data_IF_574585526300
#
_entry.id   IF_574585526300
#
_cell.length_a   1.000
_cell.length_b   1.000
_cell.length_c   1.000
_cell.angle_alpha   90.00
_cell.angle_beta   90.00
_cell.angle_gamma   90.00
#
_symmetry.space_group_name_H-M   'P 1'
#
loop_
_entity.id
_entity.type
_entity.pdbx_description
1 polymer ?
#
# COMPACT_ATOMS: atom_id res chain seq x y z
N UNK A 1 -55.95 37.88 19.12
CA UNK A 1 -54.50 38.33 19.92
C UNK A 1 -53.63 36.91 19.11
N UNK A 2 -52.87 37.30 18.05
CA UNK A 2 -51.93 35.61 17.71
C UNK A 2 -50.56 36.17 17.84
N UNK A 3 -50.02 35.46 18.85
CA UNK A 3 -48.37 35.53 19.02
C UNK A 3 -48.05 34.53 17.88
N UNK A 4 -47.49 35.31 16.86
CA UNK A 4 -46.33 34.11 15.73
C UNK A 4 -44.79 33.96 16.32
N UNK A 5 -45.08 32.97 17.34
CA UNK A 5 -43.38 32.36 17.52
C UNK A 5 -42.86 31.82 16.30
N UNK A 6 -42.12 32.48 15.97
CA UNK A 6 -40.71 32.69 14.80
C UNK A 6 -39.86 31.22 15.43
N UNK A 7 -39.32 30.43 15.01
CA UNK A 7 -38.39 29.87 15.33
C UNK A 7 -37.35 30.16 14.13
N UNK A 8 -36.31 30.55 14.76
CA UNK A 8 -35.08 30.80 13.99
C UNK A 8 -34.54 29.29 13.62
N UNK A 9 -34.29 29.07 12.77
CA UNK A 9 -33.62 27.55 12.11
C UNK A 9 -32.34 28.03 12.23
N UNK A 10 -31.11 27.97 12.41
CA UNK A 10 -29.89 28.35 12.66
C UNK A 10 -29.17 27.21 11.62
N UNK A 11 -28.75 27.70 10.29
CA UNK A 11 -28.52 26.91 9.31
C UNK A 11 -26.43 27.11 9.86
N UNK A 12 -26.42 26.10 10.46
CA UNK A 12 -24.92 25.85 10.51
C UNK A 12 -24.73 25.42 9.13
N UNK A 13 -24.23 26.16 8.26
CA UNK A 13 -23.15 26.17 7.04
C UNK A 13 -22.02 25.54 7.25
N UNK A 14 -21.93 24.49 7.16
CA UNK A 14 -20.37 23.32 7.53
C UNK A 14 -19.76 24.38 6.25
N UNK A 15 -18.48 25.06 6.28
CA UNK A 15 -17.81 25.20 5.08
C UNK A 15 -16.64 24.41 5.13
N UNK A 16 -16.42 23.79 3.83
CA UNK A 16 -16.01 22.64 3.82
C UNK A 16 -14.04 23.18 3.51
N UNK A 17 -14.31 24.23 3.20
CA UNK A 17 -13.08 24.71 3.40
C UNK A 17 -11.58 25.59 4.37
N UNK A 18 -12.69 25.32 5.81
CA UNK A 18 -11.74 25.00 6.80
C UNK A 18 -10.96 24.21 7.08
N UNK A 19 -11.56 22.57 6.61
CA UNK A 19 -10.76 21.44 7.02
C UNK A 19 -9.92 21.44 6.08
N UNK A 20 -9.67 21.82 4.79
CA UNK A 20 -8.86 21.61 4.10
C UNK A 20 -7.39 22.65 4.34
N UNK A 21 -7.54 23.83 4.66
CA UNK A 21 -6.51 24.40 5.30
C UNK A 21 -6.00 23.69 6.91
N UNK A 22 -6.60 23.09 7.41
CA UNK A 22 -6.10 22.93 8.86
C UNK A 22 -5.37 21.58 8.56
N UNK A 23 -5.44 21.20 7.59
CA UNK A 23 -5.38 19.77 7.18
C UNK A 23 -3.62 20.10 6.17
N UNK A 24 -3.30 20.49 5.43
CA UNK A 24 -2.35 20.94 4.62
C UNK A 24 -1.29 21.56 5.78
N UNK A 25 -1.51 22.33 6.95
CA UNK A 25 -0.62 22.74 7.84
C UNK A 25 0.05 21.25 9.11
N UNK A 26 -0.96 20.33 8.84
CA UNK A 26 -0.62 18.60 9.43
C UNK A 26 0.33 17.88 8.69
N UNK A 27 0.75 17.96 7.17
CA UNK A 27 0.95 17.14 6.24
C UNK A 27 2.79 17.61 6.00
N UNK A 28 3.50 17.01 6.47
CA UNK A 28 4.88 17.10 6.14
C UNK A 28 5.74 16.11 5.25
N UNK A 29 5.91 17.00 4.21
CA UNK A 29 7.32 16.92 3.20
C UNK A 29 8.48 16.37 3.12
N UNK A 30 8.32 15.00 2.47
CA UNK A 30 9.83 14.33 3.17
C UNK A 30 10.48 14.81 1.89
N UNK A 31 10.19 14.47 0.48
CA UNK A 31 10.43 14.74 -1.10
C UNK A 31 10.36 16.07 -1.33
N UNK A 32 11.27 16.18 -2.50
CA UNK A 32 10.82 17.51 -3.55
C UNK A 32 11.11 17.79 -4.66
N UNK A 33 11.22 16.77 -5.29
CA UNK A 33 11.83 16.54 -6.37
C UNK A 33 11.01 16.21 -7.60
N UNK A 34 9.81 16.14 -7.06
CA UNK A 34 8.47 16.10 -7.83
C UNK A 34 8.39 14.71 -9.00
N UNK A 35 9.40 13.59 -8.97
CA UNK A 35 8.77 12.59 -9.39
C UNK A 35 8.37 11.12 -9.12
N UNK A 36 7.60 10.68 -9.97
CA UNK A 36 6.83 9.31 -9.52
C UNK A 36 7.90 8.35 -7.98
N UNK A 37 6.80 8.61 -7.09
CA UNK A 37 7.30 7.37 -5.88
C UNK A 37 5.81 6.97 -5.34
N UNK A 38 6.36 5.35 -5.65
CA UNK A 38 5.29 4.45 -5.44
C UNK A 38 5.59 3.04 -4.18
N UNK A 39 4.87 2.61 -4.19
CA UNK A 39 5.15 1.33 -3.19
C UNK A 39 6.14 1.14 -2.16
N UNK A 40 5.56 2.44 -1.44
CA UNK A 40 6.09 2.53 -0.11
C UNK A 40 6.39 2.08 1.08
N UNK A 41 7.65 1.37 1.30
CA UNK A 41 7.40 0.60 2.62
C UNK A 41 8.75 0.52 3.91
N UNK A 42 8.91 0.76 5.08
CA UNK A 42 9.23 0.93 6.06
C UNK A 42 10.40 -0.09 6.43
N UNK A 43 11.72 0.05 6.18
CA UNK A 43 12.69 -0.74 6.95
C UNK A 43 12.47 -0.80 8.48
N UNK A 44 12.81 -2.20 9.15
CA UNK A 44 12.30 -2.57 10.45
C UNK A 44 12.66 -1.50 11.52
N UNK A 45 13.52 -0.63 11.44
CA UNK A 45 14.57 0.12 12.58
C UNK A 45 13.77 1.53 12.17
N UNK A 46 12.56 1.96 11.55
CA UNK A 46 12.24 3.08 11.37
C UNK A 46 12.65 4.10 10.82
N UNK A 47 14.09 4.14 10.62
CA UNK A 47 14.91 5.02 9.57
C UNK A 47 14.89 5.56 8.75
N UNK A 48 14.73 4.51 7.98
CA UNK A 48 14.38 4.74 6.27
C UNK A 48 13.40 3.94 5.82
N UNK A 49 12.73 4.60 4.60
CA UNK A 49 11.50 4.49 3.60
C UNK A 49 12.33 4.45 2.50
N UNK A 50 11.75 3.05 1.78
CA UNK A 50 11.94 2.83 0.42
C UNK A 50 10.63 2.12 -0.35
N UNK A 51 11.04 2.90 -1.42
CA UNK A 51 10.64 3.22 -2.46
C UNK A 51 10.68 3.05 -4.08
N UNK A 52 9.74 2.98 -4.68
CA UNK A 52 9.86 3.09 -6.30
C UNK A 52 10.29 4.58 -6.70
N UNK A 53 11.07 4.66 -7.67
CA UNK A 53 10.77 6.43 -7.95
C UNK A 53 10.93 6.06 -9.45
N UNK A 54 11.03 7.12 -10.22
CA UNK A 54 11.68 7.30 -11.84
C UNK A 54 13.01 7.53 -11.95
N UNK A 55 14.50 6.97 -12.27
CA UNK A 55 15.45 7.48 -12.16
C UNK A 55 15.47 8.36 -13.50
N UNK A 56 15.20 7.62 -14.39
CA UNK A 56 15.02 8.51 -16.02
C UNK A 56 13.90 8.18 -16.25
N UNK A 57 13.77 8.64 -17.72
CA UNK A 57 12.68 8.59 -18.15
C UNK A 57 11.99 6.85 -18.77
N UNK A 58 12.81 5.83 -18.85
CA UNK A 58 12.32 4.64 -18.48
C UNK A 58 13.18 3.67 -17.60
N UNK A 59 13.83 4.04 -16.34
CA UNK A 59 13.96 3.02 -15.55
C UNK A 59 13.45 3.38 -14.19
N UNK A 60 12.41 3.00 -13.60
CA UNK A 60 12.15 2.81 -12.24
C UNK A 60 13.21 2.02 -11.23
N UNK A 61 13.69 2.26 -10.03
CA UNK A 61 14.77 2.13 -9.27
C UNK A 61 13.91 2.20 -7.81
N UNK A 62 14.27 0.76 -6.82
CA UNK A 62 13.91 1.56 -5.45
C UNK A 62 15.02 2.15 -4.91
N UNK A 63 14.76 3.11 -4.20
CA UNK A 63 15.77 4.18 -3.17
C UNK A 63 15.31 3.84 -1.90
N UNK A 64 16.16 4.73 -1.15
CA UNK A 64 16.33 4.44 0.22
C UNK A 64 16.17 6.32 1.04
N UNK A 65 15.10 6.38 1.24
CA UNK A 65 15.47 7.90 2.05
C UNK A 65 15.21 7.61 3.86
N UNK A 66 16.55 8.23 3.97
CA UNK A 66 16.67 8.30 5.50
C UNK A 66 16.15 9.81 6.07
N UNK A 67 15.01 9.31 7.05
CA UNK A 67 14.19 10.30 7.57
C UNK A 67 14.61 11.33 8.60
N UNK A 68 15.82 11.18 9.26
CA UNK A 68 16.42 12.03 10.22
C UNK A 68 17.39 12.96 9.34
N UNK A 69 18.45 12.20 8.53
CA UNK A 69 19.37 13.07 7.48
C UNK A 69 18.26 13.74 6.25
N UNK A 70 17.68 13.57 5.77
CA UNK A 70 16.84 13.72 4.39
C UNK A 70 17.53 12.44 3.39
N UNK A 71 19.05 11.99 3.37
CA UNK A 71 19.28 11.60 2.62
C UNK A 71 18.97 10.92 1.91
N UNK A 72 19.45 10.56 0.06
CA UNK A 72 18.39 9.37 -0.63
C UNK A 72 19.12 8.58 -1.16
N UNK A 73 19.43 7.42 -1.19
CA UNK A 73 20.29 6.50 -2.28
C UNK A 73 19.81 5.37 -2.75
N UNK A 74 20.63 4.85 -3.80
CA UNK A 74 19.84 3.70 -4.28
C UNK A 74 19.51 2.41 -3.76
N UNK A 75 18.77 1.70 -3.21
CA UNK A 75 18.82 0.48 -2.75
C UNK A 75 19.46 -0.31 -3.13
N UNK A 76 19.37 -1.10 -4.82
CA UNK A 76 20.71 -1.83 -5.14
C UNK A 76 21.39 -1.07 -6.20
N UNK A 77 22.68 -0.64 -5.55
CA UNK A 77 23.93 0.38 -6.06
C UNK A 77 23.90 -1.06 -7.65
N UNK A 78 24.31 0.33 -8.94
CA UNK A 78 24.65 -0.32 -10.45
C UNK A 78 23.46 -1.30 -11.14
N UNK A 79 22.34 -1.43 -10.11
CA UNK A 79 21.09 -2.54 -10.81
C UNK A 79 20.73 -1.11 -12.26
N UNK A 80 20.40 -1.59 -13.40
CA UNK A 80 19.89 -1.19 -14.59
C UNK A 80 18.55 -1.80 -15.16
N UNK A 81 17.94 -2.52 -14.15
CA UNK A 81 16.32 -2.57 -14.76
C UNK A 81 15.48 -2.52 -13.64
N UNK A 82 14.10 -2.14 -13.76
CA UNK A 82 13.41 -1.82 -13.08
C UNK A 82 13.32 -2.53 -11.91
N UNK A 83 12.84 -1.90 -10.72
CA UNK A 83 12.93 -2.24 -9.59
C UNK A 83 11.49 -1.75 -8.80
N UNK A 84 10.15 -2.64 -8.59
CA UNK A 84 9.41 -2.46 -8.01
C UNK A 84 8.59 -3.06 -6.92
N UNK A 85 8.01 -2.74 -6.27
CA UNK A 85 6.98 -3.21 -5.04
C UNK A 85 7.85 -4.02 -4.37
N UNK A 86 9.12 -3.66 -3.46
CA UNK A 86 9.69 -4.19 -2.16
C UNK A 86 8.61 -4.58 -1.11
N UNK A 87 9.20 -5.79 -0.38
CA UNK A 87 8.48 -6.43 1.16
C UNK A 87 9.81 -6.64 2.00
N UNK A 88 9.34 -6.48 3.02
CA UNK A 88 10.72 -6.99 4.11
C UNK A 88 9.91 -7.86 5.10
N UNK A 89 10.79 -9.01 5.47
CA UNK A 89 10.56 -9.95 6.82
C UNK A 89 11.04 -8.82 7.80
N UNK A 90 10.33 -8.85 8.94
CA UNK A 90 10.55 -8.45 10.08
C UNK A 90 11.51 -8.22 11.01
N UNK A 91 12.18 -9.41 10.54
CA UNK A 91 14.36 -9.61 11.12
C UNK A 91 14.86 -8.65 10.05
N UNK A 92 14.53 -8.53 8.93
CA UNK A 92 15.13 -7.87 7.71
C UNK A 92 16.34 -8.47 6.97
N UNK A 93 15.95 -9.93 7.24
CA UNK A 93 17.05 -11.38 6.92
C UNK A 93 16.72 -11.87 5.31
N UNK A 94 15.36 -11.11 4.91
CA UNK A 94 14.86 -11.54 3.74
C UNK A 94 14.16 -10.28 3.19
N UNK A 95 14.20 -10.19 2.00
CA UNK A 95 13.34 -9.11 1.59
C UNK A 95 12.87 -9.75 -0.07
N UNK A 96 11.76 -8.76 -0.47
CA UNK A 96 11.29 -9.52 -1.79
C UNK A 96 10.62 -8.47 -2.39
N UNK A 97 11.17 -8.30 -3.71
CA UNK A 97 10.91 -7.45 -4.99
C UNK A 97 10.51 -7.85 -6.33
N UNK A 98 9.78 -6.86 -7.29
CA UNK A 98 9.63 -7.69 -8.33
C UNK A 98 10.70 -6.65 -9.50
N UNK A 99 11.59 -7.38 -10.09
CA UNK A 99 12.47 -6.88 -11.19
C UNK A 99 11.51 -6.85 -12.43
N UNK A 100 12.02 -6.08 -13.54
CA UNK A 100 11.26 -5.99 -14.63
C UNK A 100 12.49 -5.89 -15.57
N UNK A 101 12.85 -6.49 -16.36
CA UNK A 101 14.26 -6.73 -17.31
C UNK A 101 13.86 -5.77 -18.88
N UNK A 102 12.59 -5.18 -18.97
CA UNK A 102 11.98 -4.57 -20.29
C UNK A 102 11.53 -5.85 -20.74
N UNK A 103 10.74 -5.60 -21.66
CA UNK A 103 9.78 -6.35 -22.59
C UNK A 103 8.41 -7.20 -22.01
N UNK A 104 8.00 -6.46 -20.32
CA UNK A 104 7.24 -7.43 -19.81
C UNK A 104 7.63 -8.40 -19.20
N UNK A 105 9.25 -8.63 -19.40
CA UNK A 105 9.85 -9.95 -18.67
C UNK A 105 9.56 -9.30 -16.71
N UNK A 106 8.73 -9.92 -16.04
CA UNK A 106 8.41 -9.67 -15.02
C UNK A 106 9.26 -11.06 -14.01
N UNK A 107 9.90 -10.77 -12.98
CA UNK A 107 10.51 -11.55 -12.02
C UNK A 107 10.20 -11.32 -10.17
N UNK A 108 9.52 -12.08 -9.66
CA UNK A 108 10.05 -11.88 -8.59
C UNK A 108 11.34 -12.46 -7.57
N UNK A 109 11.92 -11.24 -7.11
CA UNK A 109 13.61 -11.66 -6.27
C UNK A 109 13.29 -12.05 -5.08
N UNK A 110 14.14 -12.68 -4.37
CA UNK A 110 13.87 -12.74 -2.75
C UNK A 110 15.41 -12.62 -2.47
N UNK A 111 15.81 -12.17 -2.02
CA UNK A 111 17.14 -11.72 -1.27
C UNK A 111 17.37 -12.27 0.35
N UNK A 112 18.32 -13.23 0.41
CA UNK A 112 18.44 -13.67 1.64
C UNK A 112 19.87 -12.80 2.03
N UNK A 113 19.56 -12.02 3.01
CA UNK A 113 20.74 -10.83 3.54
C UNK A 113 22.14 -11.75 4.08
N UNK A 114 21.36 -12.57 5.11
CA UNK A 114 22.71 -13.14 5.73
C UNK A 114 23.48 -14.38 5.21
N UNK A 115 22.51 -14.80 4.09
CA UNK A 115 23.66 -15.80 3.44
C UNK A 115 23.96 -15.03 2.17
N UNK A 116 23.37 -13.97 1.43
CA UNK A 116 23.91 -13.22 0.01
C UNK A 116 23.56 -14.07 -0.46
N UNK A 117 22.77 -14.60 -0.87
CA UNK A 117 21.56 -15.52 -1.74
C UNK A 117 20.53 -14.85 -2.48
N UNK A 118 20.16 -14.52 -3.44
CA UNK A 118 19.38 -14.86 -4.48
C UNK A 118 18.56 -15.49 -4.85
N UNK A 119 17.20 -15.46 -5.17
CA UNK A 119 16.17 -16.31 -5.35
C UNK A 119 15.34 -15.61 -6.60
N UNK A 120 15.68 -16.15 -7.77
CA UNK A 120 14.94 -16.05 -8.50
C UNK A 120 13.68 -16.77 -9.31
N UNK A 121 12.16 -15.86 -9.37
CA UNK A 121 11.31 -16.70 -10.03
C UNK A 121 10.89 -16.01 -10.94
N UNK A 122 10.63 -16.63 -12.45
CA UNK A 122 9.88 -16.04 -13.10
C UNK A 122 8.99 -16.97 -13.65
N UNK A 123 7.64 -16.41 -13.32
CA UNK A 123 6.37 -17.09 -13.05
C UNK A 123 5.85 -17.04 -14.44
N UNK A 124 6.36 -16.79 -15.58
CA UNK A 124 5.88 -17.13 -17.19
C UNK A 124 5.95 -15.97 -17.96
N UNK A 125 6.56 -15.95 -19.42
CA UNK A 125 6.50 -15.13 -20.56
C UNK A 125 5.34 -14.20 -21.13
N UNK A 126 5.52 -13.57 -21.88
CA UNK A 126 4.42 -12.72 -22.54
C UNK A 126 4.03 -11.41 -22.12
N UNK A 127 2.30 -11.31 -22.39
CA UNK A 127 1.92 -10.07 -21.58
C UNK A 127 1.89 -9.88 -20.00
N UNK A 128 2.57 -11.49 -19.59
CA UNK A 128 2.00 -11.65 -18.23
C UNK A 128 2.72 -11.18 -17.16
N UNK A 129 2.72 -10.05 -16.46
CA UNK A 129 3.19 -9.17 -15.26
C UNK A 129 3.07 -9.66 -13.65
N UNK A 130 4.73 -9.39 -13.05
CA UNK A 130 4.27 -9.94 -11.61
C UNK A 130 4.04 -8.16 -11.56
N UNK A 131 2.87 -7.53 -10.49
CA UNK A 131 2.24 -6.50 -10.04
C UNK A 131 3.15 -5.99 -8.70
N UNK A 132 3.15 -7.14 -7.60
CA UNK A 132 3.02 -6.62 -6.76
C UNK A 132 3.79 -8.58 -5.67
N UNK A 133 4.55 -8.07 -5.08
CA UNK A 133 4.39 -9.13 -4.06
C UNK A 133 5.20 -8.61 -2.84
N UNK A 134 4.32 -9.62 -1.43
CA UNK A 134 4.61 -9.32 -0.11
C UNK A 134 5.15 -10.69 0.21
N UNK A 135 6.55 -10.65 1.06
CA UNK A 135 7.06 -11.68 2.05
C UNK A 135 6.35 -11.55 3.82
N UNK A 136 6.10 -12.86 4.03
CA UNK A 136 5.60 -13.16 5.21
C UNK A 136 6.60 -12.48 6.19
N UNK A 137 6.09 -12.23 7.38
CA UNK A 137 7.15 -11.18 8.50
C UNK A 137 8.16 -12.59 9.03
N UNK A 138 7.91 -14.07 9.05
CA UNK A 138 8.89 -14.72 9.23
C UNK A 138 9.86 -14.97 8.12
N UNK A 139 9.89 -14.27 7.37
CA UNK A 139 10.67 -14.63 5.80
C UNK A 139 10.70 -15.54 4.99
N UNK A 140 9.49 -16.44 5.67
CA UNK A 140 9.79 -18.03 4.79
C UNK A 140 9.09 -18.19 3.64
N UNK A 141 8.26 -17.25 3.53
CA UNK A 141 6.74 -17.38 2.34
C UNK A 141 6.80 -16.05 1.44
N UNK A 142 6.35 -16.34 0.67
CA UNK A 142 6.12 -15.22 -0.37
C UNK A 142 4.80 -14.86 -0.82
N UNK A 143 4.02 -14.19 -1.25
CA UNK A 143 2.67 -14.23 -2.18
C UNK A 143 3.22 -13.12 -3.12
N UNK A 144 2.74 -13.17 -4.28
CA UNK A 144 2.73 -12.57 -5.41
C UNK A 144 1.66 -12.48 -6.23
N UNK A 145 1.09 -11.29 -7.06
CA UNK A 145 -0.31 -11.33 -7.80
C UNK A 145 0.50 -11.61 -9.22
N UNK A 146 -0.05 -12.56 -9.92
CA UNK A 146 0.25 -13.20 -11.69
C UNK A 146 -1.01 -13.43 -12.30
N UNK A 147 -0.94 -12.64 -13.22
CA UNK A 147 -2.02 -12.91 -14.44
C UNK A 147 -1.79 -14.55 -14.82
N UNK A 148 -3.18 -14.74 -15.03
CA UNK A 148 -3.23 -16.73 -15.61
C UNK A 148 -4.40 -16.56 -16.94
N UNK A 149 -4.39 -17.27 -17.86
CA UNK A 149 -4.40 -17.66 -19.51
C UNK A 149 -5.90 -16.56 -19.98
N UNK A 150 -6.67 -16.93 -18.99
CA UNK A 150 -7.93 -15.80 -18.91
C UNK A 150 -7.74 -14.20 -19.21
N UNK A 151 -6.69 -13.96 -18.51
CA UNK A 151 -6.43 -12.61 -18.22
C UNK A 151 -7.18 -11.85 -16.91
N UNK A 152 -7.71 -12.85 -16.06
CA UNK A 152 -7.51 -12.89 -14.61
C UNK A 152 -6.25 -12.73 -14.26
N UNK A 153 -6.12 -12.01 -12.76
CA UNK A 153 -4.74 -11.92 -11.35
C UNK A 153 -4.86 -12.86 -10.52
N UNK A 154 -4.02 -13.68 -10.23
CA UNK A 154 -4.28 -14.63 -8.87
C UNK A 154 -3.44 -14.11 -8.15
N UNK A 155 -3.68 -14.10 -6.70
CA UNK A 155 -2.74 -14.78 -6.01
C UNK A 155 -1.77 -15.62 -5.37
N UNK A 156 -0.67 -16.20 -5.85
CA UNK A 156 0.42 -17.27 -5.87
C UNK A 156 0.85 -17.03 -4.65
N UNK A 157 1.17 -18.05 -4.06
CA UNK A 157 2.08 -18.86 -2.55
C UNK A 157 3.05 -18.96 -2.74
N UNK A 158 4.40 -19.47 -2.77
CA UNK A 158 5.57 -20.17 -2.84
C UNK A 158 6.11 -19.92 -1.32
N UNK A 159 7.34 -20.56 -0.85
CA UNK A 159 8.43 -20.59 -0.11
C UNK A 159 9.33 -19.19 -0.57
N UNK A 160 10.51 -19.33 0.46
CA UNK A 160 11.49 -17.81 0.24
C UNK A 160 12.40 -18.38 -1.34
N UNK A 161 12.81 -19.58 -1.31
CA UNK A 161 13.11 -20.26 -2.50
C UNK A 161 12.71 -19.77 -3.48
N UNK A 162 11.37 -19.70 -3.55
CA UNK A 162 10.56 -19.24 -4.69
C UNK A 162 10.14 -20.72 -5.61
N UNK A 163 9.87 -21.62 -4.59
CA UNK A 163 9.81 -23.34 -4.76
C UNK A 163 8.11 -23.54 -4.41
N UNK A 164 7.96 -24.90 -4.31
CA UNK A 164 6.61 -25.03 -4.38
C UNK A 164 5.32 -24.16 -4.45
N UNK A 165 5.47 -23.70 -5.41
CA UNK A 165 4.05 -22.72 -5.87
C UNK A 165 2.78 -23.65 -5.94
N UNK A 166 1.64 -22.62 -5.03
CA UNK A 166 0.72 -23.14 -5.28
C UNK A 166 -0.57 -21.59 -5.46
N UNK A 167 -1.86 -21.96 -6.34
CA UNK A 167 -2.69 -20.68 -6.64
C UNK A 167 -3.39 -20.62 -5.12
N UNK A 168 -3.16 -19.62 -4.77
CA UNK A 168 -3.74 -18.90 -3.10
C UNK A 168 -5.44 -18.32 -3.13
N UNK A 169 -5.50 -17.65 -4.47
CA UNK A 169 -6.78 -17.65 -5.03
C UNK A 169 -7.12 -18.06 -6.29
N UNK A 170 -8.20 -18.64 -6.55
CA UNK A 170 -8.59 -19.52 -7.93
C UNK A 170 -10.30 -18.88 -8.43
N UNK A 171 -9.99 -17.48 -9.24
CA UNK A 171 -10.62 -16.43 -9.30
C UNK A 171 -10.82 -15.49 -10.93
N UNK A 172 -11.71 -15.72 -11.60
CA UNK A 172 -11.97 -14.78 -12.84
C UNK A 172 -11.97 -13.15 -12.81
N UNK A 173 -11.53 -13.10 -11.44
CA UNK A 173 -11.45 -11.30 -11.02
C UNK A 173 -9.68 -11.63 -11.11
N UNK A 174 -9.32 -9.57 -10.88
CA UNK A 174 -8.38 -9.23 -10.31
C UNK A 174 -7.73 -9.19 -9.37
N UNK A 175 -7.45 -9.98 -8.60
CA UNK A 175 -6.72 -10.36 -7.14
C UNK A 175 -5.24 -9.57 -7.67
N UNK A 176 -4.83 -8.42 -6.86
CA UNK A 176 -3.27 -7.70 -6.60
C UNK A 176 -3.00 -6.93 -5.32
N UNK A 177 -1.97 -6.85 -5.16
CA UNK A 177 -1.25 -6.07 -4.16
C UNK A 177 -1.63 -6.58 -2.92
N UNK A 178 -1.34 -7.71 -2.46
CA UNK A 178 -1.12 -8.30 -1.24
C UNK A 178 -0.13 -8.11 0.00
N UNK A 179 -0.68 -7.99 0.76
CA UNK A 179 0.12 -7.54 2.42
C UNK A 179 -0.20 -8.54 3.11
N UNK A 180 0.68 -9.20 4.05
CA UNK A 180 0.56 -9.92 5.26
C UNK A 180 0.36 -9.25 6.17
N UNK A 181 -0.55 -9.76 7.11
CA UNK A 181 -0.55 -8.73 8.53
C UNK A 181 0.62 -8.84 9.03
N UNK A 182 0.96 -8.15 9.85
CA UNK A 182 2.35 -7.80 11.09
C UNK A 182 2.07 -9.53 11.91
N UNK A 183 1.81 -10.15 12.29
CA UNK A 183 1.36 -11.52 12.19
C UNK A 183 1.71 -12.40 11.24
N UNK A 184 1.48 -12.25 10.47
CA UNK A 184 1.56 -13.00 9.02
C UNK A 184 0.60 -14.23 8.96
N UNK A 185 -0.88 -14.02 9.89
CA UNK A 185 -1.74 -15.06 10.00
C UNK A 185 -3.14 -14.51 9.27
N UNK A 186 -2.84 -13.21 8.38
CA UNK A 186 -3.69 -12.79 7.73
C UNK A 186 -3.19 -11.67 6.24
N UNK A 187 -4.17 -11.68 5.26
CA UNK A 187 -3.50 -10.91 4.11
C UNK A 187 -4.37 -10.42 3.76
N UNK A 188 -4.21 -8.87 3.33
CA UNK A 188 -5.52 -8.24 3.11
C UNK A 188 -4.77 -7.74 1.36
N UNK A 189 -5.64 -7.63 0.68
CA UNK A 189 -5.64 -7.06 -1.06
C UNK A 189 -7.03 -6.68 -1.89
N UNK A 190 -6.48 -6.28 -2.80
CA UNK A 190 -7.12 -5.82 -3.74
C UNK A 190 -7.65 -6.48 -4.59
N UNK A 191 -8.80 -6.51 -4.84
CA UNK A 191 -10.12 -7.06 -5.84
C UNK A 191 -10.92 -6.73 -6.37
N UNK A 192 -10.87 -7.15 -7.60
CA UNK A 192 -12.34 -6.80 -8.53
C UNK A 192 -13.31 -8.02 -8.55
N UNK A 193 -13.79 -8.43 -7.71
CA UNK A 193 -14.64 -9.61 -7.18
C UNK A 193 -16.18 -9.12 -7.50
N UNK A 194 -16.28 -7.82 -6.57
CA UNK A 194 -17.51 -7.57 -6.04
C UNK A 194 -18.08 -6.15 -7.62
N UNK A 195 -17.29 -6.68 -8.48
CA UNK A 195 -17.91 -5.41 -9.85
C UNK A 195 -17.20 -4.56 -9.93
N UNK A 196 -15.71 -3.82 -8.86
CA UNK A 196 -14.77 -2.75 -8.96
C UNK A 196 -13.87 -3.01 -7.95
N UNK A 197 -12.88 -2.67 -7.55
CA UNK A 197 -11.55 -2.54 -7.54
C UNK A 197 -12.19 -2.52 -5.23
N UNK A 198 -12.13 -3.74 -4.82
CA UNK A 198 -12.32 -3.31 -2.79
C UNK A 198 -11.31 -4.00 -2.32
N UNK A 199 -10.85 -3.47 -0.93
CA UNK A 199 -10.11 -4.58 0.00
C UNK A 199 -11.04 -5.80 0.08
N UNK A 200 -10.15 -6.97 0.15
CA UNK A 200 -10.20 -8.03 0.91
C UNK A 200 -9.84 -8.45 1.85
N UNK A 201 -9.72 -9.51 2.39
CA UNK A 201 -9.21 -10.01 3.58
C UNK A 201 -9.36 -11.86 3.75
N UNK A 202 -8.39 -12.05 3.57
CA UNK A 202 -8.34 -13.48 4.23
C UNK A 202 -7.32 -14.34 5.04
N UNK A 203 -7.21 -15.40 5.57
CA UNK A 203 -6.34 -16.17 6.25
C UNK A 203 -5.06 -16.70 5.76
N UNK A 204 -3.80 -16.25 6.29
CA UNK A 204 -2.55 -16.79 5.18
C UNK A 204 -2.96 -17.82 4.47
N UNK A 205 -3.30 -18.94 4.14
CA UNK A 205 -3.87 -20.11 4.05
C UNK A 205 -4.54 -19.82 2.61
N UNK A 206 -5.29 -18.81 2.47
CA UNK A 206 -6.63 -18.62 1.43
C UNK A 206 -7.59 -18.85 1.94
N UNK A 207 -8.28 -19.36 3.25
CA UNK A 207 -9.21 -19.83 3.81
C UNK A 207 -9.87 -18.36 4.05
N UNK A 208 -10.91 -18.25 5.09
CA UNK A 208 -11.90 -17.48 5.78
C UNK A 208 -11.72 -15.71 4.82
N UNK A 209 -12.38 -15.83 3.52
CA UNK A 209 -11.94 -14.70 2.38
C UNK A 209 -13.20 -14.08 3.34
N UNK A 210 -12.84 -12.50 3.21
CA UNK A 210 -13.94 -11.45 3.63
C UNK A 210 -14.11 -10.36 2.88
N UNK A 211 -15.01 -9.62 2.38
CA UNK A 211 -14.87 -8.31 2.24
C UNK A 211 -14.86 -6.89 2.92
N UNK A 212 -14.12 -6.34 3.11
CA UNK A 212 -13.41 -5.26 4.28
C UNK A 212 -14.35 -3.76 3.37
N UNK A 213 -14.32 -3.54 1.96
CA UNK A 213 -14.99 -2.24 1.42
C UNK A 213 -15.54 -2.64 0.76
N UNK A 214 -17.31 -1.88 0.23
CA UNK A 214 -17.68 -1.92 -0.65
C UNK A 214 -18.25 -0.55 -1.06
N UNK A 215 -18.09 -0.11 -2.15
CA UNK A 215 -18.54 0.85 -2.75
C UNK A 215 -18.15 1.16 -4.04
N UNK A 216 -19.14 2.34 -4.75
CA UNK A 216 -18.92 2.83 -6.53
C UNK A 216 -17.55 3.33 -6.78
N UNK A 217 -16.75 3.55 -5.61
CA UNK A 217 -15.71 3.78 -6.34
C UNK A 217 -14.71 3.25 -5.50
N UNK A 218 -13.31 3.00 -6.38
CA UNK A 218 -12.40 2.46 -6.22
C UNK A 218 -11.40 2.36 -4.96
N UNK A 219 -11.45 1.42 -4.12
CA UNK A 219 -10.81 1.21 -2.94
C UNK A 219 -9.73 0.01 -3.17
N UNK A 220 -8.18 0.09 -3.17
CA UNK A 220 -7.15 -0.44 -3.34
C UNK A 220 -5.59 -0.05 -2.61
N UNK A 221 -4.67 -1.06 -2.66
CA UNK A 221 -3.55 -0.98 -1.72
C UNK A 221 -3.63 -0.98 -0.59
N UNK A 222 -4.10 -1.86 0.19
CA UNK A 222 -4.25 -1.82 1.46
C UNK A 222 -2.65 -1.98 2.33
N UNK A 223 -2.91 -1.46 3.43
CA UNK A 223 -1.67 -1.22 4.47
C UNK A 223 -1.68 -1.65 5.57
N UNK A 224 -1.64 -2.59 6.49
CA UNK A 224 -1.38 -3.13 7.91
C UNK A 224 -0.98 -2.04 8.79
N UNK A 225 -1.39 -1.56 9.99
CA UNK A 225 -0.94 -0.95 10.99
C UNK A 225 0.35 -1.68 11.71
N UNK A 226 1.25 -1.60 12.34
CA UNK A 226 2.03 -2.16 12.97
C UNK A 226 1.50 -3.10 14.12
N UNK A 227 0.79 -2.74 14.77
CA UNK A 227 0.13 -3.57 15.70
C UNK A 227 -1.28 -4.89 15.20
N UNK A 228 -1.59 -4.50 13.78
CA UNK A 228 -2.67 -5.07 12.72
C UNK A 228 -3.92 -5.17 13.15
N UNK A 229 -4.20 -3.72 13.61
CA UNK A 229 -5.44 -3.93 13.84
C UNK A 229 -6.43 -2.67 13.18
N UNK A 230 -5.33 -2.19 12.39
CA UNK A 230 -6.13 -1.16 11.94
C UNK A 230 -5.63 -1.35 10.46
N UNK A 231 -6.28 -1.10 9.13
CA UNK A 231 -5.94 -0.82 7.57
C UNK A 231 -5.84 0.75 7.25
N UNK A 232 -4.70 1.10 6.45
CA UNK A 232 -5.32 2.16 5.69
C UNK A 232 -5.23 1.88 4.33
N UNK A 233 -5.69 2.17 3.28
CA UNK A 233 -5.78 2.17 1.80
C UNK A 233 -6.54 3.35 1.03
N UNK A 234 -5.71 3.11 -0.14
CA UNK A 234 -6.11 4.43 -0.99
C UNK A 234 -8.28 4.12 -1.74
N UNK A 235 -8.40 5.49 -1.53
CA UNK A 235 -9.96 5.36 -1.98
C UNK A 235 -10.26 6.57 -2.74
N UNK A 236 -11.08 6.01 -3.48
CA UNK A 236 -11.59 7.24 -5.12
C UNK A 236 -13.31 7.66 -4.61
N UNK A 237 -13.82 7.46 -3.30
CA UNK A 237 -15.12 7.23 -3.25
C UNK A 237 -15.77 8.99 -3.37
N UNK A 238 -14.40 9.36 -2.60
CA UNK A 238 -14.92 11.15 -2.52
C UNK A 238 -14.52 12.16 -3.84
N UNK A 239 -14.15 11.67 -5.14
CA UNK A 239 -14.37 11.83 -6.39
C UNK A 239 -12.61 12.45 -6.66
N UNK A 240 -11.53 12.31 -5.65
CA UNK A 240 -10.41 11.95 -5.66
C UNK A 240 -9.62 10.95 -4.90
N UNK A 241 -8.49 10.51 -5.13
CA UNK A 241 -7.55 9.39 -4.74
C UNK A 241 -7.49 9.97 -3.23
N UNK A 242 -7.80 9.71 -2.04
CA UNK A 242 -7.31 9.88 -0.82
C UNK A 242 -7.59 8.41 0.28
N UNK A 243 -6.73 8.79 1.14
CA UNK A 243 -6.22 7.99 1.72
C UNK A 243 -7.09 7.87 3.06
N UNK A 244 -8.04 6.28 3.37
CA UNK A 244 -8.39 6.08 4.54
C UNK A 244 -8.12 5.54 5.30
N UNK A 245 -8.46 4.96 6.15
CA UNK A 245 -8.65 3.88 7.50
C UNK A 245 -9.16 3.80 8.14
N UNK A 246 -9.57 2.09 8.42
CA UNK A 246 -10.43 1.06 8.83
C UNK A 246 -10.11 0.09 10.14
N UNK A 247 -10.85 -0.22 10.97
CA UNK A 247 -10.40 -1.86 11.73
C UNK A 247 -9.71 -3.07 10.86
N UNK A 248 -9.45 -3.69 11.20
CA UNK A 248 -8.85 -4.96 10.59
C UNK A 248 -9.92 -5.75 10.30
N UNK A 249 -11.71 -5.37 10.55
CA UNK A 249 -12.88 -6.31 9.86
C UNK A 249 -13.22 -5.33 8.72
N UNK A 250 -13.12 -4.11 8.36
CA UNK A 250 -13.56 -3.34 7.78
C UNK A 250 -14.59 -1.89 7.97
N UNK A 251 -14.64 -2.20 9.87
CA UNK A 251 -15.86 -1.39 10.30
C UNK A 251 -14.69 0.57 10.39
N UNK A 252 -15.69 1.21 11.00
CA UNK A 252 -15.45 2.26 11.56
C UNK A 252 -14.53 3.17 10.37
N UNK A 253 -14.17 2.88 8.64
CA UNK A 253 -14.06 3.77 7.85
C UNK A 253 -13.64 5.10 7.59
N UNK A 254 -12.56 5.83 7.99
CA UNK A 254 -13.05 7.05 7.58
C UNK A 254 -11.66 8.01 6.52
N UNK A 255 -11.66 8.71 6.79
CA UNK A 255 -11.01 9.63 5.56
C UNK A 255 -10.30 10.54 6.36
N UNK A 256 -8.96 10.13 5.66
CA UNK A 256 -7.69 11.26 6.47
C UNK A 256 -7.00 11.49 6.02
N UNK A 257 -7.13 11.83 4.46
CA UNK A 257 -6.46 13.06 3.61
C UNK A 257 -7.63 13.33 3.32
N UNK A 258 -7.58 14.52 2.73
CA UNK A 258 -8.49 15.83 2.14
C UNK A 258 -8.20 17.05 1.23
N UNK A 259 -6.40 16.94 1.25
CA UNK A 259 -5.86 17.51 0.01
C UNK A 259 -6.71 17.59 -1.45
N UNK A 260 -5.69 18.61 -2.21
CA UNK A 260 -6.55 18.53 -3.66
C UNK A 260 -5.64 17.60 -4.60
N UNK A 261 -4.71 17.34 -4.18
CA UNK A 261 -3.92 16.13 -4.21
C UNK A 261 -4.76 14.53 -4.53
N UNK A 262 -3.59 13.87 -5.49
CA UNK A 262 -3.69 12.62 -5.25
C UNK A 262 -2.86 11.53 -4.33
N UNK A 263 -3.74 11.48 -3.52
CA UNK A 263 -2.87 10.33 -2.48
C UNK A 263 -2.98 9.20 -2.41
N UNK A 264 -1.62 8.60 -3.00
CA UNK A 264 -1.81 6.90 -2.95
C UNK A 264 -0.63 6.16 -2.34
N UNK A 265 -0.23 5.45 -2.65
CA UNK A 265 0.60 4.00 -1.76
C UNK A 265 0.95 4.47 -0.39
N UNK A 266 0.09 4.29 0.44
CA UNK A 266 0.13 4.46 1.95
C UNK A 266 0.85 3.53 2.44
N UNK A 267 1.60 3.73 2.97
CA UNK A 267 2.00 2.85 4.54
C UNK A 267 2.02 3.52 5.85
N UNK A 268 2.41 2.85 6.44
CA UNK A 268 2.49 2.94 8.09
C UNK A 268 3.92 3.48 8.68
N UNK A 269 3.73 4.28 9.23
CA UNK A 269 5.26 4.60 10.15
C UNK A 269 5.32 3.29 11.29
N UNK A 270 6.30 2.26 11.37
CA UNK A 270 6.27 1.56 12.56
C UNK A 270 6.01 2.03 14.29
N UNK A 271 6.18 3.00 14.39
CA UNK A 271 5.51 3.34 15.33
C UNK A 271 3.99 3.38 15.76
N UNK A 272 3.16 3.35 14.55
CA UNK A 272 1.84 3.16 14.61
C UNK A 272 0.66 4.34 14.19
N UNK A 273 1.66 5.55 14.71
CA UNK A 273 0.90 6.94 14.71
C UNK A 273 1.15 7.74 13.54
N UNK A 274 1.77 7.41 12.27
CA UNK A 274 1.98 8.78 11.54
C UNK A 274 1.71 7.33 9.89
N UNK A 275 1.24 7.96 9.42
CA UNK A 275 0.97 7.10 7.65
C UNK A 275 2.17 8.27 6.93
N UNK A 276 2.51 7.85 6.08
CA UNK A 276 3.44 7.70 4.68
C UNK A 276 2.89 7.63 3.80
N UNK A 277 2.21 8.27 2.70
CA UNK A 277 1.90 8.50 1.40
C UNK A 277 2.46 8.91 0.00
N UNK A 278 2.53 8.56 -1.21
CA UNK A 278 2.84 9.64 -2.02
C UNK A 278 1.52 10.37 -2.34
N UNK A 279 1.89 11.84 -2.53
CA UNK A 279 0.97 13.16 -3.12
C UNK A 279 1.11 13.51 -4.32
N UNK A 280 0.33 13.72 -4.90
CA UNK A 280 0.16 14.50 -6.19
C UNK A 280 0.02 16.04 -5.85
N UNK A 281 0.46 16.84 -5.75
CA UNK A 281 -0.26 18.37 -5.37
C UNK A 281 0.41 19.19 -6.52
N UNK A 282 -0.07 19.89 -7.49
CA UNK A 282 0.32 20.74 -8.36
C UNK A 282 0.96 19.86 -9.27
N UNK A 283 0.56 18.52 -10.10
CA UNK A 283 1.28 17.79 -10.56
C UNK A 283 2.99 17.07 -10.45
N UNK A 284 3.25 17.52 -9.25
CA UNK A 284 4.64 17.06 -8.51
C UNK A 284 4.21 15.83 -7.43
N UNK A 285 4.52 14.69 -7.83
CA UNK A 285 4.55 13.89 -6.71
C UNK A 285 5.84 13.37 -5.86
N UNK A 286 5.40 13.86 -4.35
CA UNK A 286 6.04 13.74 -3.19
C UNK A 286 5.85 12.63 -2.05
N UNK A 287 6.73 12.46 -1.80
CA UNK A 287 6.07 11.54 -0.11
C UNK A 287 5.82 12.61 0.85
N UNK A 288 5.06 12.61 1.78
CA UNK A 288 4.58 13.31 2.79
C UNK A 288 3.84 12.26 3.55
N UNK A 289 3.95 13.03 5.32
CA UNK A 289 3.34 12.16 6.16
C UNK A 289 2.31 12.62 7.03
N UNK A 290 1.60 12.26 7.96
CA UNK A 290 0.83 12.50 8.60
C UNK A 290 0.17 11.62 10.20
N UNK A 291 0.38 12.46 10.71
CA UNK A 291 -0.10 11.64 12.27
C UNK A 291 -1.47 11.63 11.96
N UNK A 292 -1.73 10.23 12.80
CA UNK A 292 -2.87 9.58 12.78
C UNK A 292 -3.62 9.29 14.55
N UNK A 293 -4.74 9.94 14.71
CA UNK A 293 -5.00 9.83 16.11
C UNK A 293 -5.41 8.61 16.90
N UNK A 294 -4.72 8.36 17.72
CA UNK A 294 -4.84 6.80 18.65
C UNK A 294 -6.63 6.17 18.71
N UNK A 295 -6.65 5.44 17.70
CA UNK A 295 -8.04 4.81 17.84
C UNK A 295 -9.08 5.26 18.82
N UNK A 296 -10.08 5.47 18.92
CA UNK A 296 -10.91 5.73 20.47
C UNK A 296 -11.61 4.23 20.84
N UNK A 297 -10.89 4.61 22.28
CA UNK A 297 -11.02 3.60 22.85
C UNK A 297 -12.75 3.52 23.23
N UNK A 298 -13.50 2.20 22.12
CA UNK A 298 -14.90 1.72 22.77
C UNK A 298 -15.19 2.21 24.15
N UNK A 299 -15.67 3.33 24.87
CA UNK A 299 -16.05 2.86 26.26
C UNK A 299 -17.47 2.60 26.36
N UNK A 300 -16.95 0.93 27.06
CA UNK A 300 -17.65 -0.09 27.63
C UNK A 300 -18.91 0.38 27.89
#
# INVERSE_FOLDING_TARGET
>A
MNSFNRLLVLLLLFCPVADGVAQESRLKRHTTDGKLKQDLNFTHDSQELVFSTLKTNQLIKLERLNLETGKRTDFHSGANTNEISISFAKDMKFYAYVRNDGNLHTSVEVQDVEAGEKHTLNPGGGFACVRAVTIHPNGREVIYSFPVDNGSQQLWHTDQRLQNKKALTKSDYIDTHPRYSPRGTAVAFTSTRSGNFDIYRMQADGSNLIQLTEHAGLDTRAAWSPDGMRIAYTSLRAGNYDIYVMDAFGADQTRVTTNPGKDDFVTWHPNGKELYFSSEIKGKIDIYSLEIPAPRTRSE
#
